data_IF_009742450671
#
_entry.id   IF_009742450671
#
_cell.length_a   1.000
_cell.length_b   1.000
_cell.length_c   1.000
_cell.angle_alpha   90.00
_cell.angle_beta   90.00
_cell.angle_gamma   90.00
#
_symmetry.space_group_name_H-M   'P 1'
#
loop_
_entity.id
_entity.type
_entity.pdbx_description
1 polymer ?
#
# COMPACT_ATOMS: atom_id res chain seq x y z
N UNK A 1 10.39 -43.64 13.16
CA UNK A 1 9.90 -41.78 13.68
C UNK A 1 8.85 -41.29 12.43
N UNK A 2 7.91 -41.26 13.00
CA UNK A 2 6.59 -41.03 12.49
C UNK A 2 6.02 -40.02 11.59
N UNK A 3 5.62 -40.49 10.37
CA UNK A 3 5.15 -39.22 9.27
C UNK A 3 4.03 -38.46 9.78
N UNK A 4 3.49 -38.82 10.59
CA UNK A 4 2.51 -37.74 10.76
C UNK A 4 2.59 -36.31 11.72
N UNK A 5 3.54 -35.82 11.98
CA UNK A 5 3.82 -35.08 12.40
C UNK A 5 4.32 -33.68 11.15
N UNK A 6 4.51 -34.50 10.40
CA UNK A 6 5.20 -33.56 8.75
C UNK A 6 3.30 -32.96 8.17
N UNK A 7 2.75 -33.30 8.04
CA UNK A 7 1.80 -32.85 7.39
C UNK A 7 1.34 -31.89 8.26
N UNK A 8 1.16 -31.28 9.35
CA UNK A 8 0.03 -30.99 10.45
C UNK A 8 1.16 -29.33 10.43
N UNK A 9 2.26 -29.09 9.88
CA UNK A 9 3.06 -28.08 9.60
C UNK A 9 2.91 -26.89 8.83
N UNK A 10 2.55 -28.02 7.52
CA UNK A 10 2.46 -27.16 6.41
C UNK A 10 1.06 -26.14 6.17
N UNK A 11 -0.09 -26.57 6.59
CA UNK A 11 -1.41 -26.10 5.99
C UNK A 11 -1.50 -25.13 6.93
N UNK A 12 -0.28 -24.77 8.40
CA UNK A 12 -0.82 -23.21 9.19
C UNK A 12 -0.06 -22.06 8.50
N UNK A 13 1.14 -22.20 7.58
CA UNK A 13 1.95 -21.63 7.13
C UNK A 13 0.78 -20.84 6.11
N UNK A 14 0.26 -21.68 5.13
CA UNK A 14 -0.32 -21.56 3.90
C UNK A 14 -1.66 -20.09 4.40
N UNK A 15 -2.22 -20.78 5.60
CA UNK A 15 -3.60 -19.80 6.10
C UNK A 15 -3.38 -18.37 6.51
N UNK A 16 -2.00 -18.27 7.04
CA UNK A 16 -1.48 -16.78 7.34
C UNK A 16 -1.03 -15.68 6.52
N UNK A 17 -0.67 -16.20 5.60
CA UNK A 17 -0.24 -15.74 4.25
C UNK A 17 -1.03 -14.72 3.98
N UNK A 18 -2.83 -15.80 3.93
CA UNK A 18 -3.34 -15.25 2.91
C UNK A 18 -4.11 -14.22 3.83
N UNK A 19 -4.55 -14.55 5.35
CA UNK A 19 -5.20 -13.18 5.75
C UNK A 19 -4.13 -11.81 6.06
N UNK A 20 -2.96 -11.19 5.20
CA UNK A 20 -2.16 -10.24 4.96
C UNK A 20 -2.60 -10.42 3.82
N UNK A 21 -2.25 -11.41 3.08
CA UNK A 21 -2.57 -10.70 1.47
C UNK A 21 -3.93 -10.30 1.14
N UNK A 22 -4.81 -10.73 1.75
CA UNK A 22 -6.87 -10.19 2.03
C UNK A 22 -6.53 -8.50 2.83
N UNK A 23 -5.80 -8.43 3.53
CA UNK A 23 -5.62 -7.42 4.08
C UNK A 23 -4.86 -6.12 3.19
N UNK A 24 -3.90 -6.93 2.32
CA UNK A 24 -3.37 -5.46 1.19
C UNK A 24 -4.87 -5.66 0.33
N UNK A 25 -4.99 -6.75 -0.20
CA UNK A 25 -5.92 -6.17 -0.97
C UNK A 25 -7.30 -5.72 -1.05
N UNK A 26 -7.56 -5.40 0.38
CA UNK A 26 -8.57 -4.73 0.94
C UNK A 26 -7.96 -3.17 1.08
N UNK A 27 -7.34 -2.94 1.33
CA UNK A 27 -6.48 -1.57 0.84
C UNK A 27 -6.95 -1.10 -0.60
N UNK A 28 -7.86 -0.17 -0.40
CA UNK A 28 -8.09 0.55 -2.04
C UNK A 28 -7.10 1.41 -2.54
N UNK A 29 -6.05 0.64 -3.69
CA UNK A 29 -5.58 1.40 -4.20
C UNK A 29 -6.32 2.49 -4.77
N UNK A 30 -6.88 3.68 -4.16
CA UNK A 30 -6.99 4.86 -4.58
C UNK A 30 -6.15 5.80 -5.17
N UNK A 31 -5.60 5.58 -6.47
CA UNK A 31 -5.14 6.72 -7.17
C UNK A 31 -6.00 7.49 -7.26
N UNK A 32 -5.88 8.79 -6.39
CA UNK A 32 -6.70 9.80 -6.19
C UNK A 32 -6.18 10.89 -7.14
N UNK A 33 -6.79 11.13 -8.45
CA UNK A 33 -6.13 12.19 -8.87
C UNK A 33 -6.79 13.59 -8.58
N UNK A 34 -5.19 14.19 -7.95
CA UNK A 34 -4.83 15.41 -7.34
C UNK A 34 -5.19 16.39 -7.52
N UNK A 35 -5.96 17.68 -7.94
CA UNK A 35 -5.98 18.72 -8.68
C UNK A 35 -4.72 19.18 -8.28
N UNK A 36 -4.07 19.43 -9.42
CA UNK A 36 -2.61 20.25 -9.32
C UNK A 36 -2.75 21.71 -9.59
N UNK A 37 -3.89 21.97 -10.52
CA UNK A 37 -3.99 23.89 -10.26
C UNK A 37 -5.16 24.17 -9.89
N UNK A 38 -4.95 25.87 -9.82
CA UNK A 38 -6.15 26.43 -9.12
C UNK A 38 -6.41 27.23 -10.23
N UNK A 39 -7.73 27.68 -10.44
CA UNK A 39 -8.20 29.17 -10.89
C UNK A 39 -8.84 29.60 -9.91
N UNK A 40 -7.96 31.16 -9.80
CA UNK A 40 -8.30 31.55 -9.06
C UNK A 40 -9.35 33.06 -9.54
N UNK A 41 -10.67 33.09 -8.44
CA UNK A 41 -11.47 34.09 -9.53
C UNK A 41 -10.99 35.61 -8.50
N UNK A 42 -11.14 36.64 -8.66
CA UNK A 42 -11.08 37.80 -7.94
C UNK A 42 -12.40 38.07 -6.87
N UNK A 43 -13.88 37.02 -7.24
CA UNK A 43 -14.82 36.82 -6.32
C UNK A 43 -15.27 35.63 -5.53
N UNK A 44 -14.80 34.69 -6.18
CA UNK A 44 -15.17 33.45 -5.65
C UNK A 44 -13.81 32.68 -5.21
N UNK A 45 -14.10 31.47 -4.77
CA UNK A 45 -13.56 30.30 -4.08
C UNK A 45 -12.55 29.65 -5.03
N UNK A 46 -11.42 29.17 -4.74
CA UNK A 46 -10.22 29.02 -5.89
C UNK A 46 -10.96 27.75 -6.61
N UNK A 47 -10.99 26.98 -8.02
CA UNK A 47 -11.71 25.83 -8.48
C UNK A 47 -10.47 25.31 -8.59
N UNK A 48 -10.48 23.98 -8.06
CA UNK A 48 -9.39 23.09 -8.49
C UNK A 48 -9.35 22.45 -9.67
N UNK A 49 -8.80 22.15 -10.47
CA UNK A 49 -8.60 21.82 -11.81
C UNK A 49 -7.52 20.82 -12.10
N UNK A 50 -7.47 19.83 -12.73
CA UNK A 50 -6.47 18.84 -13.38
C UNK A 50 -5.36 19.66 -14.66
N UNK A 51 -4.03 19.45 -14.16
CA UNK A 51 -3.57 19.91 -15.53
C UNK A 51 -3.37 18.84 -16.73
N UNK A 52 -3.15 19.07 -17.77
CA UNK A 52 -2.65 18.89 -18.92
C UNK A 52 -1.00 17.98 -18.34
N UNK A 53 -0.71 16.90 -19.02
CA UNK A 53 0.52 15.85 -19.48
C UNK A 53 1.55 16.46 -20.62
N UNK A 54 0.90 18.05 -21.11
CA UNK A 54 1.38 17.85 -21.95
C UNK A 54 1.20 19.63 -22.19
N UNK A 55 2.01 20.61 -22.85
CA UNK A 55 2.54 22.47 -22.91
C UNK A 55 2.89 22.46 -21.75
N UNK A 56 2.92 23.78 -21.36
CA UNK A 56 3.44 24.54 -20.00
C UNK A 56 2.53 24.46 -19.07
N UNK A 57 3.34 24.19 -18.05
CA UNK A 57 2.48 24.45 -16.65
C UNK A 57 2.09 25.43 -16.47
N UNK A 58 3.10 26.53 -16.25
CA UNK A 58 2.82 27.88 -16.06
C UNK A 58 2.16 29.02 -16.91
N UNK A 59 0.94 29.03 -16.79
CA UNK A 59 0.51 29.97 -17.21
C UNK A 59 0.99 31.56 -16.90
N UNK A 60 1.85 32.37 -16.94
CA UNK A 60 2.68 33.17 -16.67
C UNK A 60 1.31 34.53 -16.63
N UNK A 61 0.87 34.85 -15.23
CA UNK A 61 0.48 35.32 -14.57
C UNK A 61 -0.40 36.48 -15.01
N UNK A 62 -1.09 36.44 -16.48
CA UNK A 62 -1.69 37.64 -17.34
C UNK A 62 -3.54 37.15 -16.69
N UNK A 63 -4.18 38.08 -16.19
CA UNK A 63 -5.54 38.13 -15.78
C UNK A 63 -6.40 37.62 -17.45
N UNK A 64 -6.56 36.63 -17.59
CA UNK A 64 -6.98 36.05 -18.33
C UNK A 64 -8.65 36.79 -18.84
N UNK A 65 -9.60 37.54 -19.77
CA UNK A 65 -10.47 37.71 -20.06
C UNK A 65 -11.70 36.19 -20.26
N UNK A 66 -12.61 36.54 -19.77
CA UNK A 66 -13.06 34.92 -19.70
C UNK A 66 -14.03 34.61 -20.74
N UNK A 67 -13.96 33.25 -21.17
CA UNK A 67 -14.41 32.39 -21.70
C UNK A 67 -14.89 32.24 -23.29
N UNK A 68 -14.61 32.58 -24.14
CA UNK A 68 -15.49 32.62 -24.99
C UNK A 68 -16.02 30.61 -25.30
N UNK A 69 -17.55 30.76 -25.67
CA UNK A 69 -17.27 29.39 -26.12
C UNK A 69 -17.17 29.42 -27.49
N UNK A 70 -16.27 28.17 -28.48
CA UNK A 70 -15.78 28.28 -29.81
C UNK A 70 -16.94 28.61 -30.46
N UNK A 71 -16.89 29.58 -31.94
CA UNK A 71 -18.29 30.01 -32.39
C UNK A 71 -18.03 28.52 -33.27
N UNK A 72 -18.96 27.67 -33.82
CA UNK A 72 -19.23 26.67 -34.41
C UNK A 72 -18.42 25.59 -34.72
N UNK A 73 -17.30 25.73 -34.22
CA UNK A 73 -16.37 24.60 -33.77
C UNK A 73 -16.83 23.28 -32.91
N UNK A 74 -17.20 22.43 -33.07
CA UNK A 74 -18.17 21.22 -31.91
C UNK A 74 -16.86 21.05 -30.73
N UNK A 75 -16.46 22.09 -29.81
CA UNK A 75 -15.91 21.78 -28.71
C UNK A 75 -14.19 21.83 -29.53
N UNK A 76 -13.84 22.36 -30.72
CA UNK A 76 -12.48 22.60 -30.63
C UNK A 76 -12.13 21.04 -31.64
N UNK A 77 -13.15 20.67 -32.07
CA UNK A 77 -12.31 18.81 -32.39
C UNK A 77 -12.80 18.75 -34.01
N UNK A 78 -13.23 19.99 -35.03
CA UNK A 78 -12.27 19.95 -36.45
C UNK A 78 -10.98 19.77 -36.65
N UNK A 79 -10.99 18.92 -37.98
CA UNK A 79 -9.66 18.61 -38.41
C UNK A 79 -8.69 19.66 -38.06
N UNK A 80 -7.81 19.76 -38.07
CA UNK A 80 -6.34 20.70 -37.45
C UNK A 80 -6.15 21.49 -38.79
N UNK A 81 -6.03 20.71 -40.34
CA UNK A 81 -6.04 21.18 -41.51
C UNK A 81 -7.31 22.30 -41.81
N UNK A 82 -8.78 21.76 -41.44
CA UNK A 82 -9.50 22.80 -41.64
C UNK A 82 -9.40 24.07 -41.41
N UNK A 83 -9.38 25.27 -42.28
CA UNK A 83 -8.61 26.70 -42.40
C UNK A 83 -9.91 27.05 -40.89
N UNK A 84 -9.53 28.04 -40.36
CA UNK A 84 -9.70 28.60 -39.54
C UNK A 84 -10.21 30.23 -39.99
N UNK A 85 -11.92 29.70 -40.76
CA UNK A 85 -12.39 30.58 -41.57
C UNK A 85 -13.50 31.20 -40.53
N UNK A 86 -13.94 32.45 -40.84
CA UNK A 86 -14.93 33.37 -39.57
C UNK A 86 -14.71 33.22 -38.38
N UNK A 87 -13.40 33.32 -37.52
CA UNK A 87 -13.15 33.89 -36.11
C UNK A 87 -12.34 35.29 -35.68
N UNK A 88 -12.89 35.96 -35.55
CA UNK A 88 -11.92 37.33 -35.26
C UNK A 88 -11.78 37.09 -33.39
N UNK A 89 -10.21 36.69 -33.57
CA UNK A 89 -10.36 36.59 -32.23
C UNK A 89 -10.31 37.99 -31.31
N UNK A 90 -10.47 38.06 -30.33
CA UNK A 90 -10.17 39.06 -29.14
C UNK A 90 -8.97 39.48 -28.98
N UNK A 91 -8.96 41.10 -29.13
CA UNK A 91 -7.73 41.73 -29.09
C UNK A 91 -7.35 41.50 -27.34
N UNK A 92 -7.42 41.05 -26.74
CA UNK A 92 -7.41 40.82 -25.55
C UNK A 92 -7.02 39.20 -24.90
N UNK A 93 -5.63 39.00 -24.23
CA UNK A 93 -5.82 37.60 -24.24
C UNK A 93 -7.01 37.02 -23.52
N UNK A 94 -7.24 35.87 -23.68
CA UNK A 94 -8.69 35.10 -23.59
C UNK A 94 -8.45 33.70 -23.29
N UNK A 95 -9.73 33.36 -22.70
CA UNK A 95 -9.12 31.46 -22.46
C UNK A 95 -10.40 30.74 -23.20
N UNK A 96 -10.32 29.44 -23.54
CA UNK A 96 -11.70 28.83 -24.63
C UNK A 96 -11.89 27.98 -23.18
N UNK A 97 -12.91 27.75 -22.99
CA UNK A 97 -13.85 27.57 -22.14
C UNK A 97 -14.55 26.22 -23.03
N UNK A 98 -13.89 24.82 -23.20
CA UNK A 98 -14.48 23.81 -24.29
C UNK A 98 -15.14 22.70 -23.55
N UNK A 99 -16.16 21.92 -24.30
CA UNK A 99 -16.60 20.65 -23.57
C UNK A 99 -15.66 20.17 -24.04
N UNK A 100 -15.69 18.74 -22.83
CA UNK A 100 -14.92 17.28 -22.79
C UNK A 100 -14.83 16.88 -24.91
N UNK A 101 -16.34 16.72 -25.01
CA UNK A 101 -16.29 16.45 -26.70
C UNK A 101 -15.73 15.00 -27.00
N UNK A 102 -15.61 14.63 -28.22
CA UNK A 102 -15.04 13.26 -29.11
C UNK A 102 -13.92 13.28 -29.58
N UNK A 103 -12.64 14.58 -29.49
CA UNK A 103 -11.40 14.53 -29.67
C UNK A 103 -10.67 14.71 -28.91
N UNK A 104 -9.23 14.35 -29.10
CA UNK A 104 -8.26 13.97 -27.61
C UNK A 104 -8.29 15.30 -27.21
N UNK A 105 -7.80 15.62 -25.62
CA UNK A 105 -7.86 16.94 -25.14
C UNK A 105 -6.71 17.90 -25.71
N UNK A 106 -5.26 17.26 -26.09
CA UNK A 106 -3.92 18.08 -26.99
C UNK A 106 -4.68 18.38 -28.27
N UNK A 107 -5.36 17.66 -29.67
CA UNK A 107 -5.85 18.27 -30.30
C UNK A 107 -6.87 19.30 -30.02
N UNK A 108 -7.73 19.76 -28.92
CA UNK A 108 -8.27 20.89 -28.62
C UNK A 108 -7.57 22.02 -28.00
N UNK A 109 -6.74 21.19 -27.58
CA UNK A 109 -5.59 22.63 -26.87
C UNK A 109 -4.83 23.17 -28.05
N UNK A 110 -4.15 22.59 -29.23
CA UNK A 110 -4.09 22.88 -30.11
C UNK A 110 -4.84 23.64 -31.17
N UNK A 111 -5.85 23.25 -31.59
CA UNK A 111 -6.84 23.92 -32.06
C UNK A 111 -7.06 25.34 -31.47
N UNK A 112 -7.23 25.41 -30.15
CA UNK A 112 -7.28 26.75 -29.34
C UNK A 112 -6.54 27.83 -29.36
N UNK A 113 -5.15 27.10 -29.45
CA UNK A 113 -3.65 27.58 -29.79
C UNK A 113 -4.01 28.35 -30.93
N UNK A 114 -4.39 27.94 -32.06
CA UNK A 114 -3.98 28.26 -33.41
C UNK A 114 -5.31 29.47 -33.80
N UNK A 115 -6.75 29.24 -33.39
CA UNK A 115 -7.39 30.41 -32.81
C UNK A 115 -6.82 31.76 -31.76
N UNK A 116 -5.73 31.91 -31.40
CA UNK A 116 -4.78 32.52 -30.52
C UNK A 116 -5.08 32.44 -29.11
N UNK A 117 -6.10 31.85 -28.75
CA UNK A 117 -6.23 31.58 -27.06
C UNK A 117 -5.04 31.25 -26.01
N UNK A 118 -4.89 32.06 -25.03
CA UNK A 118 -3.97 31.61 -23.79
C UNK A 118 -3.71 30.51 -23.36
N UNK A 119 -4.90 29.56 -22.92
CA UNK A 119 -5.08 28.73 -22.21
C UNK A 119 -6.40 28.13 -22.51
N UNK A 120 -6.67 26.79 -22.51
CA UNK A 120 -8.03 26.06 -22.68
C UNK A 120 -8.64 25.07 -21.37
N UNK A 121 -9.35 26.17 -21.10
CA UNK A 121 -10.16 25.13 -19.74
C UNK A 121 -11.11 24.48 -20.17
N UNK A 122 -10.79 22.89 -20.22
CA UNK A 122 -11.77 21.89 -20.67
C UNK A 122 -12.78 21.68 -19.46
N UNK A 123 -14.25 21.52 -19.37
CA UNK A 123 -14.97 21.03 -18.89
C UNK A 123 -16.09 19.89 -18.92
N UNK A 124 -15.88 19.07 -17.88
CA UNK A 124 -17.33 17.66 -18.11
C UNK A 124 -18.49 18.93 -18.31
N UNK A 125 -19.56 18.09 -18.70
CA UNK A 125 -21.27 18.21 -18.88
C UNK A 125 -21.50 16.92 -19.57
N UNK A 126 -23.20 17.05 -19.17
CA UNK A 126 -23.69 15.72 -19.71
C UNK A 126 -24.40 15.05 -21.14
N UNK A 127 -24.28 16.37 -21.53
CA UNK A 127 -24.16 16.59 -23.38
C UNK A 127 -23.02 16.37 -23.37
N UNK A 128 -22.40 16.18 -23.17
CA UNK A 128 -21.11 15.18 -24.38
C UNK A 128 -20.65 13.84 -23.79
N UNK A 129 -21.31 13.48 -22.86
CA UNK A 129 -21.22 11.78 -22.40
C UNK A 129 -22.25 11.54 -23.66
N UNK A 130 -23.42 12.17 -24.48
CA UNK A 130 -23.98 11.73 -25.73
C UNK A 130 -23.28 11.77 -26.95
N UNK A 131 -22.32 11.49 -27.51
CA UNK A 131 -21.93 11.43 -28.66
C UNK A 131 -22.74 11.08 -29.87
N UNK A 132 -22.81 12.18 -30.53
CA UNK A 132 -23.86 12.22 -31.97
C UNK A 132 -22.59 11.48 -32.64
N UNK A 133 -23.18 10.47 -33.14
CA UNK A 133 -21.96 9.53 -34.59
C UNK A 133 -23.11 10.35 -35.66
N UNK A 134 -22.66 11.35 -35.84
CA UNK A 134 -23.44 11.54 -37.33
C UNK A 134 -23.69 11.12 -38.41
N UNK A 135 -22.78 9.97 -38.63
CA UNK A 135 -22.46 9.34 -39.97
C UNK A 135 -23.57 8.36 -40.30
N UNK A 136 -24.56 8.26 -39.56
CA UNK A 136 -25.45 6.88 -39.88
C UNK A 136 -26.78 7.40 -39.04
N UNK A 137 -27.25 8.62 -38.67
CA UNK A 137 -28.72 8.65 -37.92
C UNK A 137 -29.70 9.60 -38.77
N UNK A 138 -29.59 9.82 -39.64
CA UNK A 138 -30.42 10.79 -39.95
C UNK A 138 -31.37 10.16 -40.75
N UNK A 139 -31.87 9.10 -40.78
CA UNK A 139 -33.41 7.82 -40.80
C UNK A 139 -34.16 7.74 -39.76
N UNK A 140 -33.36 7.65 -38.30
CA UNK A 140 -34.61 7.37 -37.39
C UNK A 140 -34.85 8.25 -36.56
N UNK A 141 -34.25 9.50 -36.22
CA UNK A 141 -34.23 10.61 -35.41
C UNK A 141 -33.38 9.98 -34.14
N UNK A 142 -33.25 8.74 -33.82
CA UNK A 142 -32.78 8.34 -32.84
C UNK A 142 -31.75 7.74 -32.43
N UNK A 143 -30.05 8.11 -32.76
CA UNK A 143 -28.71 8.06 -32.13
C UNK A 143 -27.83 8.91 -31.51
N UNK A 144 -28.44 9.17 -29.90
CA UNK A 144 -27.88 9.51 -29.13
C UNK A 144 -27.04 8.11 -28.64
N UNK A 145 -25.68 8.33 -29.00
CA UNK A 145 -24.84 7.35 -28.41
C UNK A 145 -24.81 7.58 -26.74
N UNK A 146 -25.49 6.42 -25.97
CA UNK A 146 -25.66 6.47 -24.40
C UNK A 146 -24.21 6.51 -24.17
N UNK A 147 -24.09 7.15 -22.73
CA UNK A 147 -22.60 7.15 -21.62
C UNK A 147 -22.41 5.37 -21.45
N UNK A 148 -21.35 5.47 -21.30
CA UNK A 148 -20.56 4.38 -20.69
C UNK A 148 -20.57 3.71 -19.42
N UNK A 149 -21.07 2.66 -18.62
CA UNK A 149 -21.23 2.74 -17.54
C UNK A 149 -19.58 2.47 -17.09
N UNK A 150 -19.66 2.33 -15.79
CA UNK A 150 -17.84 2.56 -15.38
C UNK A 150 -17.36 3.78 -15.59
N UNK A 151 -17.13 4.71 -17.16
CA UNK A 151 -16.33 5.83 -17.59
C UNK A 151 -17.22 6.86 -17.28
N UNK A 152 -18.50 6.64 -17.86
CA UNK A 152 -19.23 8.12 -17.62
C UNK A 152 -20.04 8.16 -16.67
N UNK A 153 -21.09 7.63 -16.25
CA UNK A 153 -21.49 7.30 -14.87
C UNK A 153 -21.21 5.93 -13.93
N UNK A 154 -21.77 5.69 -13.18
CA UNK A 154 -21.83 4.88 -12.25
C UNK A 154 -23.49 4.42 -11.37
N UNK A 155 -24.17 3.73 -11.81
CA UNK A 155 -25.74 3.32 -10.93
C UNK A 155 -25.66 2.90 -9.74
N UNK A 156 -24.29 2.27 -8.87
CA UNK A 156 -24.37 2.28 -7.48
C UNK A 156 -23.79 3.27 -6.86
N UNK A 157 -23.68 4.11 -7.17
CA UNK A 157 -23.17 5.80 -6.42
C UNK A 157 -24.78 6.91 -6.48
N UNK A 158 -26.21 6.01 -7.08
CA UNK A 158 -27.65 6.41 -7.19
C UNK A 158 -27.92 5.86 -8.38
N UNK A 159 -29.26 5.24 -8.76
CA UNK A 159 -29.81 5.01 -9.79
C UNK A 159 -31.40 5.39 -9.83
N UNK A 160 -32.29 6.03 -10.52
CA UNK A 160 -33.98 5.61 -10.57
C UNK A 160 -34.54 5.57 -11.93
N UNK A 161 -35.65 5.69 -11.75
CA UNK A 161 -36.47 5.30 -13.22
C UNK A 161 -36.99 6.31 -13.26
N UNK A 162 -36.96 6.72 -14.62
CA UNK A 162 -37.96 7.81 -15.10
C UNK A 162 -38.69 7.03 -16.26
N UNK A 163 -40.14 7.85 -16.60
CA UNK A 163 -41.22 7.33 -17.66
C UNK A 163 -40.54 7.78 -18.87
N UNK A 164 -40.43 6.93 -20.02
CA UNK A 164 -40.00 7.30 -20.99
C UNK A 164 -40.82 8.73 -21.62
N UNK A 165 -42.12 8.69 -21.75
CA UNK A 165 -42.82 9.31 -21.70
C UNK A 165 -42.90 10.61 -21.06
N UNK A 166 -42.03 10.83 -19.59
CA UNK A 166 -41.87 12.09 -19.80
C UNK A 166 -40.45 12.75 -19.89
N UNK A 167 -39.11 11.94 -20.78
CA UNK A 167 -38.19 12.79 -21.04
C UNK A 167 -38.56 13.18 -22.57
N UNK A 168 -38.11 14.15 -22.57
CA UNK A 168 -37.98 15.21 -23.45
C UNK A 168 -36.50 14.96 -24.31
N UNK A 169 -36.43 14.88 -25.62
CA UNK A 169 -35.01 14.92 -26.50
C UNK A 169 -34.89 16.34 -26.99
N UNK A 170 -33.44 16.21 -26.48
CA UNK A 170 -32.64 15.52 -26.35
C UNK A 170 -32.52 15.13 -25.35
N UNK A 171 -31.63 13.99 -24.78
CA UNK A 171 -32.12 13.36 -23.19
C UNK A 171 -31.31 13.93 -22.30
N UNK A 172 -30.13 14.70 -22.74
CA UNK A 172 -29.05 15.51 -22.34
C UNK A 172 -29.76 17.75 -21.51
N UNK A 173 -30.89 17.63 -22.03
CA UNK A 173 -31.39 18.43 -21.92
C UNK A 173 -31.88 18.89 -20.29
N UNK A 174 -31.32 19.96 -19.83
CA UNK A 174 -31.71 20.88 -18.83
C UNK A 174 -32.80 20.90 -18.10
N UNK A 175 -34.20 20.68 -19.33
CA UNK A 175 -35.33 20.28 -18.83
C UNK A 175 -35.95 18.88 -18.36
N UNK A 176 -34.83 18.27 -18.15
CA UNK A 176 -34.88 16.83 -17.77
C UNK A 176 -34.64 16.91 -16.44
N UNK A 177 -33.71 17.70 -15.63
CA UNK A 177 -32.91 17.73 -14.79
C UNK A 177 -33.86 17.52 -13.58
N UNK A 178 -35.11 17.92 -13.26
CA UNK A 178 -36.05 18.27 -12.30
C UNK A 178 -36.25 16.70 -11.76
N UNK A 179 -36.60 15.33 -13.27
CA UNK A 179 -36.65 14.26 -13.33
C UNK A 179 -35.89 13.25 -12.46
N UNK A 180 -34.68 13.52 -12.32
CA UNK A 180 -33.76 13.22 -11.91
C UNK A 180 -33.38 13.14 -10.82
N UNK A 181 -34.25 14.18 -9.67
CA UNK A 181 -34.01 14.62 -8.30
C UNK A 181 -33.88 13.34 -7.22
N UNK A 182 -34.83 12.03 -7.71
CA UNK A 182 -34.10 10.91 -6.99
C UNK A 182 -33.12 10.19 -7.21
N UNK A 183 -32.49 10.32 -8.38
CA UNK A 183 -31.04 9.54 -8.48
C UNK A 183 -29.87 11.02 -7.56
N UNK A 184 -30.57 12.42 -8.12
CA UNK A 184 -29.04 13.64 -7.90
C UNK A 184 -29.49 13.72 -6.12
N UNK A 185 -30.27 13.36 -5.50
CA UNK A 185 -30.90 13.56 -3.69
C UNK A 185 -30.32 12.50 -3.46
N UNK A 186 -29.65 11.53 -4.11
CA UNK A 186 -29.15 10.58 -3.26
C UNK A 186 -27.30 11.06 -3.08
N UNK A 187 -27.50 10.49 -1.19
CA UNK A 187 -25.90 10.87 -0.55
C UNK A 187 -24.81 10.35 -1.35
N UNK A 188 -25.04 9.18 -2.26
CA UNK A 188 -23.83 8.99 -2.86
C UNK A 188 -23.71 9.11 -4.04
N UNK A 189 -24.50 10.08 -4.46
CA UNK A 189 -24.24 10.87 -6.07
C UNK A 189 -23.32 12.16 -5.81
N UNK A 190 -22.25 11.98 -5.43
CA UNK A 190 -21.20 13.49 -5.42
C UNK A 190 -21.37 14.18 -6.47
N UNK A 191 -21.73 13.96 -7.59
CA UNK A 191 -21.57 14.87 -8.39
C UNK A 191 -23.28 15.93 -8.45
N UNK A 192 -24.48 15.15 -7.49
CA UNK A 192 -25.31 15.63 -7.80
C UNK A 192 -26.54 15.44 -9.39
N UNK A 193 -25.72 14.73 -10.25
CA UNK A 193 -25.99 15.25 -12.14
C UNK A 193 -25.87 13.55 -12.43
N UNK A 194 -27.39 13.59 -12.78
CA UNK A 194 -27.53 11.93 -13.50
C UNK A 194 -27.86 12.29 -14.96
N UNK A 195 -27.62 11.15 -15.33
CA UNK A 195 -27.47 10.87 -17.29
C UNK A 195 -28.12 9.90 -17.24
N UNK A 196 -29.16 9.61 -18.54
CA UNK A 196 -30.09 8.51 -19.01
C UNK A 196 -28.88 7.59 -19.54
N UNK A 197 -29.29 6.33 -19.37
CA UNK A 197 -28.55 5.41 -19.48
C UNK A 197 -28.61 4.81 -20.04
N UNK A 198 -29.86 4.75 -21.33
CA UNK A 198 -30.49 3.91 -22.43
C UNK A 198 -30.74 2.96 -22.13
N UNK A 199 -30.83 2.28 -21.00
CA UNK A 199 -31.36 0.80 -20.35
C UNK A 199 -32.69 1.40 -20.04
N UNK A 200 -33.71 0.56 -21.27
CA UNK A 200 -35.06 0.48 -21.08
C UNK A 200 -35.45 -0.77 -19.73
N UNK A 201 -36.21 -0.50 -18.67
CA UNK A 201 -37.03 -1.31 -18.18
C UNK A 201 -38.52 -1.13 -18.43
N UNK A 202 -39.38 -2.86 -19.13
CA UNK A 202 -40.59 -2.99 -19.21
C UNK A 202 -40.31 -4.06 -17.76
N UNK A 203 -40.92 -2.81 -16.94
CA UNK A 203 -41.74 -3.43 -15.93
C UNK A 203 -42.75 -4.86 -15.96
N UNK A 204 -43.23 -5.56 -15.60
CA UNK A 204 -44.02 -7.34 -16.30
C UNK A 204 -45.28 -6.66 -15.88
N UNK A 205 -45.80 -5.05 -15.29
CA UNK A 205 -46.50 -4.45 -14.92
C UNK A 205 -47.29 -3.89 -16.06
N UNK A 206 -48.07 -3.69 -16.03
CA UNK A 206 -48.98 -2.79 -17.86
C UNK A 206 -48.36 -1.47 -17.57
N UNK A 207 -48.03 -1.03 -16.58
CA UNK A 207 -47.17 0.14 -17.09
C UNK A 207 -46.04 0.74 -17.80
N UNK A 208 -46.36 2.18 -18.51
CA UNK A 208 -45.40 2.50 -19.66
C UNK A 208 -43.84 2.48 -19.32
N UNK A 209 -43.51 1.98 -20.69
CA UNK A 209 -41.60 1.69 -20.28
C UNK A 209 -40.64 2.85 -19.84
N UNK A 210 -39.82 2.34 -18.83
CA UNK A 210 -39.37 3.46 -17.88
C UNK A 210 -37.97 3.15 -18.48
N UNK A 211 -36.73 4.49 -18.07
CA UNK A 211 -35.32 4.60 -18.63
C UNK A 211 -34.44 4.37 -17.28
N UNK A 212 -33.66 4.20 -17.44
CA UNK A 212 -32.36 3.78 -16.08
C UNK A 212 -32.25 5.16 -16.18
N UNK A 213 -31.83 5.93 -15.33
CA UNK A 213 -31.06 6.84 -14.85
C UNK A 213 -29.74 7.09 -13.79
N UNK A 214 -28.59 7.25 -13.69
CA UNK A 214 -27.57 6.65 -13.09
C UNK A 214 -26.40 8.29 -12.71
N UNK A 215 -26.09 8.18 -11.16
CA UNK A 215 -25.19 9.32 -10.74
C UNK A 215 -24.12 9.29 -12.33
N UNK A 216 -24.03 10.60 -12.74
CA UNK A 216 -23.04 11.09 -13.23
C UNK A 216 -21.39 10.97 -12.90
N UNK A 217 -20.38 10.45 -12.99
CA UNK A 217 -18.87 10.67 -12.52
C UNK A 217 -18.76 12.37 -12.68
N UNK A 218 -18.38 12.68 -11.47
CA UNK A 218 -17.86 13.90 -11.16
C UNK A 218 -16.34 14.00 -10.87
N UNK A 219 -15.34 13.44 -11.49
CA UNK A 219 -13.59 13.37 -11.58
C UNK A 219 -13.34 13.94 -12.33
N UNK A 220 -12.19 14.66 -11.36
CA UNK A 220 -10.97 15.03 -12.20
C UNK A 220 -10.08 13.85 -13.27
N UNK A 221 -10.24 14.55 -14.28
CA UNK A 221 -9.70 13.77 -15.92
C UNK A 221 -8.03 14.40 -15.99
N UNK A 222 -7.26 13.51 -16.04
CA UNK A 222 -6.19 13.71 -16.42
C UNK A 222 -5.82 13.96 -18.02
N UNK A 223 -5.32 15.43 -18.91
CA UNK A 223 -5.32 15.31 -20.13
C UNK A 223 -4.04 14.79 -20.53
N UNK A 224 -4.17 13.44 -21.12
CA UNK A 224 -2.82 13.12 -21.74
C UNK A 224 -2.41 13.05 -22.71
N UNK A 225 -1.05 13.39 -23.41
CA UNK A 225 -0.85 13.81 -24.35
C UNK A 225 -1.54 12.45 -25.80
N UNK A 226 -1.84 12.87 -26.96
CA UNK A 226 -2.10 11.88 -28.05
C UNK A 226 -0.68 11.79 -28.97
N UNK A 227 -0.45 10.46 -28.78
CA UNK A 227 0.20 9.34 -29.56
C UNK A 227 0.17 10.25 -31.12
N UNK A 228 -0.76 10.48 -32.11
CA UNK A 228 -0.86 11.33 -33.06
C UNK A 228 -0.22 12.17 -33.26
N UNK A 229 0.18 13.09 -32.01
CA UNK A 229 0.27 14.36 -32.12
C UNK A 229 1.69 15.10 -31.67
N UNK A 230 2.66 13.98 -31.42
CA UNK A 230 4.00 13.84 -31.09
C UNK A 230 4.97 15.76 -31.75
N UNK A 231 4.71 15.50 -32.06
CA UNK A 231 5.35 16.59 -33.84
C UNK A 231 5.07 18.07 -33.55
N UNK A 232 3.62 18.06 -32.56
CA UNK A 232 3.78 19.69 -32.37
C UNK A 232 2.73 19.65 -31.38
N UNK A 233 3.53 19.69 -30.02
CA UNK A 233 2.81 19.77 -28.75
C UNK A 233 2.89 21.08 -28.82
N UNK A 234 1.11 21.52 -27.74
CA UNK A 234 0.88 23.08 -27.67
C UNK A 234 1.21 23.39 -27.28
N UNK A 235 1.42 25.13 -27.22
CA UNK A 235 2.66 26.16 -26.63
C UNK A 235 1.41 26.70 -25.27
N UNK A 236 0.42 26.09 -25.16
CA UNK A 236 -0.51 26.80 -23.90
C UNK A 236 -1.25 25.90 -22.97
N UNK A 237 -1.12 26.44 -21.59
CA UNK A 237 -1.39 25.25 -20.91
C UNK A 237 -3.17 25.00 -20.50
N UNK A 238 -3.52 23.98 -20.79
CA UNK A 238 -4.96 23.22 -20.77
C UNK A 238 -4.88 22.92 -19.21
N UNK A 239 -6.44 22.96 -18.82
CA UNK A 239 -7.03 22.20 -17.77
C UNK A 239 -8.24 21.96 -17.42
N UNK A 240 -8.80 20.43 -16.72
CA UNK A 240 -9.87 19.93 -16.63
C UNK A 240 -10.76 20.36 -15.36
N UNK A 241 -11.78 20.55 -15.16
CA UNK A 241 -12.65 21.42 -14.65
C UNK A 241 -13.67 19.98 -14.30
N UNK A 242 -14.21 19.83 -13.28
CA UNK A 242 -15.79 18.69 -13.23
C UNK A 242 -16.80 19.92 -13.53
N UNK A 243 -17.85 18.96 -13.81
CA UNK A 243 -19.53 19.74 -14.44
C UNK A 243 -19.71 20.39 -13.13
N UNK A 244 -19.73 19.87 -11.88
CA UNK A 244 -20.14 20.73 -10.56
C UNK A 244 -19.48 22.10 -10.67
N UNK A 245 -18.15 22.34 -10.63
CA UNK A 245 -17.31 23.11 -10.84
C UNK A 245 -17.85 24.14 -12.24
N UNK A 246 -18.09 23.58 -13.21
CA UNK A 246 -18.43 24.63 -13.97
C UNK A 246 -20.03 24.99 -13.94
N UNK A 247 -20.87 24.22 -13.44
CA UNK A 247 -22.55 24.49 -12.92
C UNK A 247 -22.06 25.57 -11.90
N UNK A 248 -20.92 25.62 -10.83
CA UNK A 248 -21.24 27.03 -9.87
C UNK A 248 -21.34 28.31 -10.33
N UNK A 249 -20.48 28.34 -11.77
CA UNK A 249 -20.20 29.26 -12.77
C UNK A 249 -18.65 29.55 -12.63
N UNK A 250 -17.79 29.72 -14.15
CA UNK A 250 -16.92 30.36 -14.24
C UNK A 250 -16.74 32.01 -14.03
N UNK A 251 -15.73 32.70 -13.26
CA UNK A 251 -16.09 34.04 -13.41
C UNK A 251 -15.38 34.92 -15.03
N UNK A 252 -15.72 35.84 -14.69
CA UNK A 252 -15.46 36.67 -16.05
C UNK A 252 -13.77 37.00 -15.79
N UNK A 253 -13.01 37.03 -14.91
CA UNK A 253 -11.59 37.21 -15.35
C UNK A 253 -10.83 35.69 -13.91
N UNK A 254 -10.20 35.32 -14.80
CA UNK A 254 -9.15 34.33 -14.28
C UNK A 254 -8.04 34.02 -14.68
N UNK A 255 -6.94 34.07 -13.45
CA UNK A 255 -5.81 33.51 -13.70
C UNK A 255 -5.45 31.93 -12.91
N UNK A 256 -4.78 31.36 -14.13
CA UNK A 256 -4.73 29.84 -14.09
C UNK A 256 -3.68 29.83 -13.16
N UNK A 257 -2.90 29.22 -11.70
CA UNK A 257 -1.90 29.18 -11.17
C UNK A 257 -1.55 27.76 -10.95
N UNK A 258 -0.74 27.14 -10.55
CA UNK A 258 -0.17 26.24 -10.15
C UNK A 258 -0.32 25.78 -8.56
N UNK A 259 -1.21 24.86 -7.80
CA UNK A 259 -0.83 24.95 -6.53
C UNK A 259 0.20 24.93 -5.91
N UNK A 260 0.46 25.58 -4.83
CA UNK A 260 1.63 25.53 -4.19
C UNK A 260 1.95 23.66 -3.47
N UNK A 261 2.29 23.25 -3.99
CA UNK A 261 2.83 21.97 -3.91
C UNK A 261 4.01 22.31 -2.31
N UNK A 262 3.62 21.69 -1.16
CA UNK A 262 5.05 21.49 -0.36
C UNK A 262 5.90 20.74 -0.76
N UNK A 263 7.23 21.42 -1.05
CA UNK A 263 8.58 20.93 -1.54
C UNK A 263 8.73 19.49 -0.34
N UNK A 264 8.24 19.35 0.24
CA UNK A 264 8.70 18.18 1.11
C UNK A 264 7.03 17.88 1.58
N UNK A 265 6.81 16.60 1.51
CA UNK A 265 6.01 15.38 1.78
C UNK A 265 6.19 15.38 3.42
N UNK A 266 5.49 15.54 4.21
CA UNK A 266 5.89 15.74 5.66
C UNK A 266 5.90 14.26 6.29
N UNK A 267 4.30 13.98 5.84
CA UNK A 267 3.87 12.45 5.62
C UNK A 267 5.41 11.03 5.20
N UNK A 268 6.06 11.46 4.34
CA UNK A 268 7.08 10.59 4.00
C UNK A 268 7.90 10.68 4.65
N UNK A 269 8.22 11.89 5.46
CA UNK A 269 9.47 11.93 6.33
C UNK A 269 9.22 11.89 7.39
N UNK A 270 7.75 11.63 7.83
CA UNK A 270 7.68 10.95 9.12
C UNK A 270 7.66 9.56 9.04
N UNK A 271 6.92 8.99 8.00
CA UNK A 271 6.97 7.73 7.79
C UNK A 271 8.45 7.31 7.99
N UNK A 272 9.46 7.78 7.22
CA UNK A 272 10.70 7.47 6.78
C UNK A 272 11.34 7.36 8.26
N UNK A 273 11.29 8.60 9.42
CA UNK A 273 11.09 8.66 10.63
C UNK A 273 11.04 7.49 11.77
N UNK A 274 9.56 7.13 11.27
CA UNK A 274 9.32 6.15 12.42
C UNK A 274 9.54 4.51 11.52
N UNK A 275 10.00 4.68 10.54
CA UNK A 275 11.01 3.36 9.89
C UNK A 275 12.86 3.36 10.52
N UNK A 276 13.02 4.75 10.74
CA UNK A 276 14.43 4.40 11.44
C UNK A 276 14.13 4.21 12.71
N UNK A 277 13.53 4.69 13.34
CA UNK A 277 13.26 4.76 15.14
C UNK A 277 13.05 2.70 15.21
N UNK A 278 11.99 2.49 14.41
CA UNK A 278 11.40 0.96 14.94
C UNK A 278 12.57 -0.32 14.60
N UNK A 279 13.59 0.62 13.39
CA UNK A 279 14.73 -0.32 13.27
C UNK A 279 15.53 0.00 14.23
N UNK A 280 15.71 1.07 14.93
CA UNK A 280 16.82 1.42 15.81
C UNK A 280 16.53 0.61 17.41
N UNK A 281 15.40 0.63 17.60
CA UNK A 281 14.61 -0.36 18.74
C UNK A 281 14.34 -1.77 18.73
N UNK A 282 14.45 -2.31 17.48
CA UNK A 282 14.82 -3.40 17.30
C UNK A 282 16.26 -4.15 17.12
N UNK A 283 16.85 -2.87 17.01
CA UNK A 283 18.35 -3.60 17.02
C UNK A 283 19.14 -3.32 18.19
N UNK A 284 18.27 -2.53 19.31
CA UNK A 284 18.37 -2.12 20.62
C UNK A 284 18.12 -3.59 21.50
N UNK A 285 16.62 -3.67 21.43
CA UNK A 285 16.74 -4.86 21.92
C UNK A 285 17.10 -6.43 21.80
N UNK A 286 17.06 -6.48 20.74
CA UNK A 286 18.06 -7.56 19.94
C UNK A 286 19.74 -8.09 20.74
N UNK A 287 20.59 -6.76 20.96
CA UNK A 287 21.42 -6.42 21.54
C UNK A 287 21.50 -6.82 22.67
N UNK A 288 20.22 -6.44 23.84
CA UNK A 288 20.14 -6.57 24.81
C UNK A 288 19.64 -7.98 24.84
N UNK A 289 19.32 -8.94 24.68
CA UNK A 289 19.42 -10.36 24.29
C UNK A 289 20.24 -11.10 24.56
N UNK A 290 21.01 -10.51 23.31
CA UNK A 290 22.53 -11.20 22.97
C UNK A 290 23.90 -11.08 24.14
N UNK A 291 23.30 -10.10 25.41
CA UNK A 291 24.15 -9.39 25.60
C UNK A 291 23.76 -10.73 27.54
N UNK A 292 22.24 -10.71 27.65
CA UNK A 292 22.05 -11.19 28.77
C UNK A 292 22.23 -13.13 28.58
N UNK A 293 22.52 -13.68 27.17
CA UNK A 293 22.89 -14.57 26.46
C UNK A 293 24.43 -14.65 26.59
N UNK A 294 25.20 -13.61 26.73
CA UNK A 294 26.75 -13.89 26.63
C UNK A 294 26.56 -13.60 28.32
N UNK A 295 26.05 -12.97 29.36
CA UNK A 295 26.42 -13.11 30.64
C UNK A 295 26.08 -14.27 30.89
N UNK A 296 24.88 -15.18 31.33
CA UNK A 296 24.87 -16.55 31.31
C UNK A 296 25.61 -17.51 31.33
N UNK A 297 26.18 -17.54 29.93
CA UNK A 297 27.19 -18.60 29.36
C UNK A 297 28.93 -18.12 30.26
N UNK A 298 29.10 -16.84 30.66
CA UNK A 298 30.21 -16.65 31.48
C UNK A 298 29.63 -16.97 32.61
N UNK A 299 28.54 -16.92 33.30
CA UNK A 299 28.39 -17.62 34.72
C UNK A 299 28.47 -18.48 34.72
N UNK A 300 28.05 -19.38 33.86
CA UNK A 300 27.80 -21.08 33.49
C UNK A 300 29.61 -21.97 33.74
N UNK A 301 30.31 -20.59 32.62
CA UNK A 301 31.58 -21.11 32.41
C UNK A 301 32.71 -20.71 34.25
N UNK A 302 32.18 -19.88 34.97
CA UNK A 302 32.74 -19.21 36.14
C UNK A 302 32.71 -20.75 37.09
N UNK A 303 31.19 -21.33 37.04
CA UNK A 303 30.48 -22.59 37.94
C UNK A 303 31.08 -23.84 37.54
N UNK A 304 31.56 -23.72 36.48
CA UNK A 304 32.46 -25.30 35.99
C UNK A 304 33.57 -25.36 36.36
N UNK A 305 34.23 -24.03 36.34
CA UNK A 305 36.11 -23.80 37.02
C UNK A 305 36.10 -23.90 37.84
N UNK A 306 35.19 -23.92 38.97
CA UNK A 306 35.19 -24.08 40.45
C UNK A 306 35.08 -25.53 41.57
N UNK A 307 34.38 -26.49 40.22
CA UNK A 307 33.33 -27.46 41.16
C UNK A 307 34.97 -28.81 40.73
N UNK A 308 35.76 -28.32 40.30
CA UNK A 308 37.34 -29.32 40.83
C UNK A 308 37.96 -29.07 41.87
N UNK A 309 37.18 -28.96 42.78
CA UNK A 309 38.49 -29.12 44.15
C UNK A 309 38.19 -30.04 44.73
N UNK A 310 38.82 -31.04 44.27
CA UNK A 310 39.37 -32.27 44.96
C UNK A 310 39.85 -32.05 46.30
N UNK A 311 38.91 -33.04 47.30
CA UNK A 311 38.87 -32.62 49.04
C UNK A 311 40.36 -33.16 49.32
N UNK A 312 41.52 -32.34 49.59
CA UNK A 312 42.90 -32.82 49.70
C UNK A 312 42.31 -34.11 51.15
N UNK A 313 42.68 -35.46 51.08
CA UNK A 313 42.63 -36.70 52.22
C UNK A 313 43.73 -36.01 53.26
N UNK A 314 42.80 -35.50 54.77
CA UNK A 314 44.40 -35.03 55.21
C UNK A 314 44.73 -36.58 55.74
N UNK A 315 45.99 -37.06 55.42
CA UNK A 315 46.40 -38.29 56.12
C UNK A 315 47.29 -37.57 57.01
N UNK A 316 46.19 -38.43 57.97
CA UNK A 316 47.76 -38.84 59.48
C UNK A 316 48.37 -39.37 59.94
N UNK A 317 49.98 -39.03 59.29
CA UNK A 317 50.42 -40.04 59.85
C UNK A 317 51.01 -39.81 61.46
N UNK A 318 50.84 -40.73 62.25
CA UNK A 318 51.28 -40.80 62.89
C UNK A 318 52.43 -42.50 63.20
N UNK A 319 53.62 -42.20 64.32
CA UNK A 319 54.96 -43.00 63.85
C UNK A 319 53.79 -44.62 64.55
N UNK A 320 54.61 -45.59 64.36
CA UNK A 320 55.63 -46.71 65.73
C UNK A 320 55.98 -47.59 64.55
N UNK A 321 57.15 -47.81 65.63
CA UNK A 321 58.52 -48.91 65.11
C UNK A 321 57.86 -50.49 65.31
N UNK A 322 58.87 -51.57 64.47
CA UNK A 322 59.12 -52.51 65.15
C UNK A 322 59.25 -53.45 64.56
N UNK A 323 60.78 -54.16 63.80
CA UNK A 323 61.30 -54.90 63.96
C UNK A 323 60.85 -56.45 63.79
N UNK A 324 61.82 -57.42 62.88
CA UNK A 324 62.14 -59.20 62.89
C UNK A 324 61.47 -60.12 61.86
N UNK A 325 61.75 -60.61 61.02
CA UNK A 325 62.69 -61.33 60.80
C UNK A 325 61.62 -62.93 60.23
N UNK A 326 61.86 -63.65 59.43
CA UNK A 326 63.20 -64.19 58.60
C UNK A 326 62.02 -65.14 57.84
N UNK A 327 62.65 -65.19 57.07
CA UNK A 327 62.92 -67.06 56.28
C UNK A 327 61.21 -67.61 55.76
N UNK A 328 61.23 -67.95 54.42
CA UNK A 328 60.86 -69.52 53.99
C UNK A 328 60.36 -69.50 52.89
N UNK A 329 60.60 -70.20 51.82
CA UNK A 329 60.26 -70.30 50.70
C UNK A 329 59.23 -70.89 50.10
N UNK A 330 58.83 -70.89 49.16
CA UNK A 330 57.20 -71.62 48.53
C UNK A 330 56.51 -71.35 47.12
N UNK A 331 56.65 -71.89 46.48
CA UNK A 331 56.13 -72.57 44.70
C UNK A 331 54.60 -71.63 44.58
N UNK A 332 54.57 -71.08 43.31
CA UNK A 332 54.02 -71.10 41.99
C UNK A 332 52.81 -70.61 42.41
N UNK A 333 52.05 -70.06 40.94
CA UNK A 333 50.89 -69.86 39.96
C UNK A 333 49.50 -69.28 40.69
N UNK A 334 49.31 -67.72 40.14
CA UNK A 334 48.82 -67.68 39.12
C UNK A 334 47.96 -66.05 38.81
N UNK A 335 47.78 -66.02 37.31
CA UNK A 335 47.03 -64.51 36.84
C UNK A 335 45.91 -64.11 37.42
N UNK A 336 45.88 -62.89 37.90
CA UNK A 336 44.70 -62.05 37.71
C UNK A 336 44.93 -60.75 37.31
N UNK A 337 44.47 -60.03 35.99
CA UNK A 337 44.65 -58.73 35.40
C UNK A 337 43.64 -57.90 36.17
N UNK A 338 44.23 -56.85 36.73
CA UNK A 338 43.08 -55.36 36.45
C UNK A 338 43.59 -54.66 36.85
N UNK A 339 44.09 -54.07 35.64
CA UNK A 339 43.81 -52.65 35.14
C UNK A 339 43.89 -51.68 36.03
N UNK A 340 45.22 -51.14 36.33
CA UNK A 340 45.71 -50.11 36.85
C UNK A 340 45.22 -48.59 36.22
N UNK A 341 43.68 -48.24 36.21
CA UNK A 341 43.38 -46.67 35.71
C UNK A 341 44.30 -45.59 36.23
N UNK A 342 45.40 -45.55 35.04
CA UNK A 342 46.07 -44.24 35.62
C UNK A 342 45.01 -42.67 35.30
N UNK A 343 45.44 -41.88 36.43
CA UNK A 343 44.79 -40.75 36.49
C UNK A 343 44.51 -40.17 35.00
N UNK A 344 44.28 -40.35 34.23
CA UNK A 344 44.31 -39.29 33.05
C UNK A 344 44.15 -37.72 33.59
N UNK A 345 45.31 -37.23 32.94
CA UNK A 345 45.63 -35.82 32.93
C UNK A 345 44.37 -35.17 32.55
N UNK A 346 43.85 -33.99 32.84
CA UNK A 346 43.06 -32.89 32.97
C UNK A 346 43.87 -32.40 31.81
N UNK A 347 43.20 -32.83 30.22
CA UNK A 347 43.37 -32.22 29.42
C UNK A 347 42.84 -31.31 29.21
N UNK A 348 43.58 -30.11 29.87
CA UNK A 348 42.87 -28.47 29.17
C UNK A 348 42.48 -28.49 27.61
N UNK A 349 41.54 -28.23 27.06
CA UNK A 349 41.42 -28.46 25.67
C UNK A 349 41.54 -26.42 25.77
N UNK A 350 42.89 -26.59 24.61
CA UNK A 350 42.99 -25.18 24.26
C UNK A 350 41.54 -24.59 23.40
N UNK A 351 41.30 -25.46 23.12
CA UNK A 351 39.59 -25.03 22.25
C UNK A 351 39.24 -24.07 22.67
N UNK A 352 39.11 -23.99 23.65
CA UNK A 352 37.73 -23.29 24.85
C UNK A 352 38.49 -21.61 24.69
N UNK A 353 39.76 -21.58 24.89
CA UNK A 353 40.22 -20.04 25.13
C UNK A 353 40.30 -19.30 23.69
N UNK A 354 40.39 -20.38 23.13
CA UNK A 354 40.71 -19.22 21.31
C UNK A 354 39.25 -18.85 21.00
N UNK A 355 38.22 -19.78 21.87
CA UNK A 355 36.70 -18.93 21.06
C UNK A 355 36.21 -18.02 22.33
N UNK A 356 37.01 -17.58 23.32
CA UNK A 356 36.90 -16.30 23.83
C UNK A 356 37.85 -14.83 23.10
N UNK A 357 38.87 -15.08 23.19
CA UNK A 357 39.41 -14.16 22.16
C UNK A 357 38.78 -13.58 20.79
N UNK A 358 38.62 -14.80 19.89
CA UNK A 358 37.93 -14.63 18.72
C UNK A 358 36.67 -14.18 18.83
N UNK A 359 35.87 -13.75 19.80
CA UNK A 359 34.33 -12.85 20.43
C UNK A 359 34.76 -11.85 20.28
N UNK A 360 35.88 -10.84 20.21
CA UNK A 360 36.69 -9.79 20.18
C UNK A 360 36.58 -9.30 18.70
N UNK A 361 37.33 -9.79 18.15
CA UNK A 361 37.15 -9.98 16.25
C UNK A 361 35.74 -9.98 15.78
N UNK A 362 35.23 -10.82 16.18
CA UNK A 362 33.68 -11.05 15.62
C UNK A 362 32.69 -10.04 16.28
N UNK A 363 33.16 -9.64 17.30
CA UNK A 363 31.95 -7.97 17.65
C UNK A 363 32.21 -6.73 16.33
N UNK A 364 33.68 -6.73 15.98
CA UNK A 364 33.92 -5.38 14.67
C UNK A 364 33.54 -6.16 14.01
N UNK A 365 33.54 -7.90 13.26
CA UNK A 365 32.41 -8.31 11.76
C UNK A 365 31.12 -7.90 12.44
N UNK A 366 30.40 -7.98 13.26
CA UNK A 366 29.06 -7.75 13.48
C UNK A 366 28.63 -5.95 12.86
N UNK A 367 29.27 -5.11 13.50
CA UNK A 367 29.18 -3.83 13.76
C UNK A 367 29.49 -3.50 11.99
N UNK A 368 29.95 -4.27 11.14
CA UNK A 368 30.87 -3.88 9.64
C UNK A 368 28.96 -4.54 9.14
N UNK A 369 28.71 -5.52 9.52
CA UNK A 369 27.39 -6.25 8.62
C UNK A 369 26.24 -5.81 9.26
N UNK A 370 26.20 -4.55 10.07
CA UNK A 370 25.49 -4.21 10.36
C UNK A 370 25.66 -2.50 9.52
N UNK A 371 26.51 -1.90 9.38
CA UNK A 371 27.12 -0.62 8.84
C UNK A 371 26.23 -1.17 7.39
N UNK A 372 26.95 -1.83 6.68
CA UNK A 372 26.62 -2.91 5.22
C UNK A 372 25.59 -2.55 5.12
N UNK A 373 23.94 -3.46 6.08
CA UNK A 373 23.07 -3.36 5.95
C UNK A 373 22.22 -2.44 5.44
N UNK A 374 22.74 -0.92 6.96
CA UNK A 374 22.04 0.37 6.94
C UNK A 374 22.51 0.98 5.23
N UNK A 375 23.58 1.12 4.89
CA UNK A 375 23.94 1.40 3.62
C UNK A 375 23.22 1.24 2.29
N UNK A 376 23.31 -0.30 2.23
CA UNK A 376 22.74 -1.19 1.28
C UNK A 376 21.24 -0.75 1.57
N UNK A 377 20.32 -1.03 2.29
CA UNK A 377 19.22 -0.99 2.51
C UNK A 377 18.61 0.81 2.61
N UNK A 378 19.64 1.67 2.77
CA UNK A 378 18.89 3.02 2.56
C UNK A 378 19.75 2.98 0.87
N UNK A 379 20.91 2.65 0.31
CA UNK A 379 20.74 2.34 -0.99
C UNK A 379 19.73 2.51 -2.00
N UNK A 380 19.46 0.91 -1.37
CA UNK A 380 18.21 -0.05 -2.15
C UNK A 380 16.61 1.33 -1.90
N UNK A 381 16.00 2.01 -0.99
CA UNK A 381 15.19 2.88 -0.57
C UNK A 381 15.12 4.07 -1.55
N UNK A 382 16.68 4.51 -1.95
CA UNK A 382 16.75 5.31 -2.91
C UNK A 382 16.46 5.51 -4.04
N UNK A 383 16.83 4.33 -4.66
CA UNK A 383 16.53 3.85 -6.36
C UNK A 383 15.46 3.53 -5.85
N UNK A 384 14.79 3.07 -5.02
CA UNK A 384 13.04 2.66 -4.82
C UNK A 384 12.34 4.24 -4.92
N UNK A 385 13.06 4.72 -4.22
CA UNK A 385 12.30 5.97 -4.47
C UNK A 385 11.90 6.57 -5.99
N UNK A 386 13.42 6.28 -6.32
CA UNK A 386 13.88 7.49 -7.74
C UNK A 386 12.95 6.16 -8.79
N UNK A 387 12.91 5.22 -9.03
CA UNK A 387 11.98 4.91 -10.61
C UNK A 387 11.10 4.30 -10.18
N UNK A 388 10.10 5.31 -9.42
CA UNK A 388 8.66 4.80 -9.15
C UNK A 388 8.53 3.51 -9.33
N UNK A 389 9.13 2.55 -8.62
CA UNK A 389 8.39 1.60 -8.49
C UNK A 389 7.73 1.27 -6.81
N UNK A 390 7.02 2.39 -6.52
CA UNK A 390 6.43 2.60 -5.45
C UNK A 390 5.46 1.38 -5.13
N UNK A 391 4.56 0.84 -6.00
CA UNK A 391 3.61 -0.25 -6.07
C UNK A 391 4.73 -1.54 -5.82
N UNK A 392 5.63 -1.91 -6.31
CA UNK A 392 6.11 -3.10 -6.17
C UNK A 392 6.87 -3.17 -4.94
N UNK A 393 7.57 -1.63 -4.14
CA UNK A 393 8.32 -1.87 -3.17
C UNK A 393 6.99 -1.71 -2.10
N UNK A 394 6.29 -1.49 -1.95
CA UNK A 394 4.64 -1.75 -1.21
C UNK A 394 4.71 -3.00 -0.94
N UNK A 395 4.16 -3.85 -1.94
CA UNK A 395 4.40 -5.29 -1.86
C UNK A 395 5.69 -5.66 -1.13
N UNK A 396 7.00 -5.85 -1.83
CA UNK A 396 7.60 -6.34 -0.57
C UNK A 396 8.40 -5.96 0.32
N UNK A 397 7.90 -4.45 1.03
CA UNK A 397 7.96 -4.46 2.24
C UNK A 397 6.96 -4.95 2.77
N UNK A 398 5.52 -5.28 1.79
CA UNK A 398 4.36 -5.43 3.41
C UNK A 398 4.34 -7.23 3.46
N UNK A 399 5.71 -8.11 2.24
CA UNK A 399 5.71 -8.99 2.48
C UNK A 399 7.00 -9.15 3.26
N UNK A 400 7.58 -8.70 3.70
CA UNK A 400 8.59 -8.40 5.10
C UNK A 400 8.36 -8.28 5.93
N UNK A 401 7.32 -6.85 6.33
CA UNK A 401 6.75 -6.60 7.42
C UNK A 401 5.78 -8.07 8.10
N UNK A 402 5.29 -8.41 7.13
CA UNK A 402 4.24 -10.01 7.29
C UNK A 402 5.27 -10.93 8.31
N UNK A 403 6.57 -10.88 7.72
CA UNK A 403 7.53 -12.02 7.82
C UNK A 403 8.26 -11.73 9.29
N UNK A 404 8.41 -10.27 9.05
CA UNK A 404 9.19 -10.08 10.52
C UNK A 404 7.79 -10.35 12.03
N UNK A 405 6.75 -9.90 11.58
CA UNK A 405 5.33 -10.22 12.48
C UNK A 405 5.57 -11.19 13.08
N UNK A 406 5.38 -11.92 11.97
CA UNK A 406 5.50 -13.64 12.32
C UNK A 406 6.62 -14.56 13.28
N UNK A 407 7.69 -13.57 12.67
CA UNK A 407 8.56 -14.42 13.74
C UNK A 407 8.99 -13.70 15.24
N UNK A 408 8.33 -12.51 14.96
CA UNK A 408 8.67 -11.30 16.83
C UNK A 408 7.39 -11.81 17.36
N UNK A 409 6.29 -11.48 17.00
CA UNK A 409 4.71 -11.82 17.31
C UNK A 409 4.31 -12.75 17.60
N UNK A 410 3.89 -13.40 16.68
CA UNK A 410 3.19 -14.69 16.26
C UNK A 410 3.98 -15.85 16.97
N UNK A 411 5.16 -16.27 16.64
CA UNK A 411 5.77 -17.20 17.16
C UNK A 411 6.08 -17.63 18.72
N UNK A 412 6.55 -16.20 19.30
CA UNK A 412 6.08 -16.24 21.05
C UNK A 412 5.26 -16.41 21.55
N UNK A 413 4.67 -15.67 21.34
CA UNK A 413 2.54 -15.63 21.51
C UNK A 413 2.13 -17.34 21.53
N UNK A 414 2.16 -18.00 19.94
CA UNK A 414 1.98 -19.59 19.74
C UNK A 414 2.39 -20.29 20.60
N UNK A 415 3.58 -19.68 20.90
CA UNK A 415 4.43 -21.31 22.06
C UNK A 415 4.02 -20.87 23.36
N UNK A 416 3.75 -19.72 23.67
CA UNK A 416 2.48 -19.31 24.81
C UNK A 416 1.29 -19.95 25.10
N UNK A 417 0.67 -19.57 24.53
CA UNK A 417 -1.22 -20.25 24.03
C UNK A 417 -0.91 -21.97 23.83
N UNK A 418 0.06 -22.40 23.21
CA UNK A 418 0.57 -24.26 23.31
C UNK A 418 0.91 -24.86 24.45
N UNK A 419 1.96 -23.30 25.29
CA UNK A 419 1.96 -23.57 26.82
C UNK A 419 1.18 -23.82 27.67
N UNK A 420 0.61 -22.80 27.37
CA UNK A 420 -1.36 -22.95 28.39
C UNK A 420 -2.65 -24.04 28.02
N UNK A 421 -2.35 -24.49 26.89
CA UNK A 421 -3.21 -25.37 26.38
C UNK A 421 -2.83 -27.18 27.15
N UNK A 422 -1.01 -27.28 27.32
CA UNK A 422 -0.87 -28.28 28.25
C UNK A 422 -0.97 -28.54 29.33
N UNK A 423 -1.02 -26.98 29.84
CA UNK A 423 -1.17 -26.75 31.56
C UNK A 423 -2.31 -27.57 31.99
N UNK A 424 -3.55 -26.62 30.82
CA UNK A 424 -4.50 -27.54 31.36
C UNK A 424 -5.19 -28.62 31.51
N UNK A 425 -4.68 -29.61 30.50
CA UNK A 425 -4.83 -30.92 30.41
C UNK A 425 -3.75 -31.83 31.76
N UNK A 426 -2.58 -31.05 31.97
CA UNK A 426 -2.06 -31.75 33.25
C UNK A 426 -3.08 -31.39 34.73
N UNK A 427 -4.05 -30.40 35.22
CA UNK A 427 -4.58 -29.98 35.84
C UNK A 427 -5.66 -31.21 35.59
N UNK A 428 -6.67 -31.47 34.75
CA UNK A 428 -7.44 -32.49 34.01
C UNK A 428 -6.84 -33.79 34.92
N UNK A 429 -5.36 -33.85 34.80
CA UNK A 429 -5.28 -35.74 34.95
C UNK A 429 -4.90 -35.67 36.75
N UNK A 430 -4.25 -34.33 36.92
CA UNK A 430 -4.06 -34.47 38.64
C UNK A 430 -4.73 -33.89 39.48
N UNK A 431 -6.72 -33.55 39.08
CA UNK A 431 -7.68 -33.72 39.76
C UNK A 431 -8.08 -35.28 39.87
N UNK A 432 -7.83 -35.86 38.46
CA UNK A 432 -8.41 -37.44 38.67
C UNK A 432 -7.57 -38.64 39.29
N UNK A 433 -6.11 -37.77 39.82
CA UNK A 433 -5.53 -38.73 40.69
C UNK A 433 -6.16 -38.49 42.47
N UNK A 434 -6.18 -37.35 42.74
CA UNK A 434 -6.79 -36.83 43.68
C UNK A 434 -7.99 -37.22 44.56
N UNK A 435 -9.08 -37.75 43.43
CA UNK A 435 -9.96 -38.46 44.23
C UNK A 435 -10.06 -40.16 44.44
N UNK A 436 -9.09 -40.82 44.04
CA UNK A 436 -8.67 -41.87 44.19
C UNK A 436 -8.06 -42.30 45.26
N UNK A 437 -7.73 -41.18 46.39
CA UNK A 437 -7.01 -41.17 47.51
C UNK A 437 -7.58 -41.72 48.46
N UNK A 438 -9.67 -41.71 48.45
CA UNK A 438 -10.28 -41.13 49.51
C UNK A 438 -10.07 -42.48 50.28
N UNK A 439 -10.25 -42.61 51.84
CA UNK A 439 -9.70 -43.70 52.38
C UNK A 439 -11.33 -44.54 52.21
N UNK A 440 -11.04 -45.67 52.04
CA UNK A 440 -12.74 -46.59 52.75
C UNK A 440 -12.56 -47.10 53.90
N UNK A 441 -13.32 -46.01 54.58
CA UNK A 441 -13.66 -46.38 56.41
C UNK A 441 -14.91 -47.54 55.98
N UNK A 442 -14.29 -48.54 56.30
CA UNK A 442 -14.96 -49.27 57.03
C UNK A 442 -15.78 -49.29 57.88
N UNK A 443 -17.05 -49.74 58.00
CA UNK A 443 -17.90 -50.03 59.43
C UNK A 443 -17.73 -51.25 60.22
#
# INVERSE_FOLDING_TARGET
MNSSQFSARFNLLGIRSISILFLLLLLPQTSAILPTMQIISSSSSPIYAATSFYGPIDASSSSLSSSQTPPNDRGLCSDLDDPITDYDPPTNDFVFLVPRGNCTFEHKTLRAERYGAKAVIVYNNAEQMFFDNHTESQQTGLVSSFPTNLVDYECSNGEAQVPLSSLSTPYYSRSNDPLFTSCSSNSKCESNRCVVTGSIKTSSSPSSPTMQVCCMWDLHQYLYPDSTLLDSPPTIPSVFITSKQYDEGLPLTLSISPRPRPKYNASSFLIWAWGCFVACLASRTSGSELARALKKTKEKLRRGSGATRTPSETSSSDDDMRREDDIGAGESMELNAKVRQKPACLRHNPFVINYVSNSSLRSASFAQHAIGFLVMSSVTLLILFYLNIYAIVTVLYAFGCSGALSQVMIYPFMRKVRGWTNYTKFDEVRERRSDSWRPIQRF
#
